data_IF_127787101718
#
_entry.id   IF_127787101718
#
_cell.length_a   1.000
_cell.length_b   1.000
_cell.length_c   1.000
_cell.angle_alpha   90.00
_cell.angle_beta   90.00
_cell.angle_gamma   90.00
#
_symmetry.space_group_name_H-M   'P 1'
#
loop_
_entity.id
_entity.type
_entity.pdbx_description
1 polymer ?
#
# COMPACT_ATOMS: atom_id res chain seq x y z
N UNK A 1 -13.74 32.07 21.23
CA UNK A 1 -13.08 31.78 20.16
C UNK A 1 -13.02 30.25 19.53
N UNK A 2 -13.65 30.27 18.24
CA UNK A 2 -13.57 28.59 17.76
C UNK A 2 -12.27 27.26 18.14
N UNK A 3 -12.39 27.10 18.75
CA UNK A 3 -11.40 25.82 18.37
C UNK A 3 -11.33 25.28 17.09
N UNK A 4 -9.76 25.07 16.30
CA UNK A 4 -9.84 24.56 15.24
C UNK A 4 -10.03 23.03 15.10
N UNK A 5 -11.13 22.55 14.08
CA UNK A 5 -11.24 21.17 13.95
C UNK A 5 -10.51 20.18 13.26
N UNK A 6 -9.69 19.47 15.09
CA UNK A 6 -8.17 18.77 14.32
C UNK A 6 -8.72 17.46 14.07
N UNK A 7 -8.20 16.75 12.85
CA UNK A 7 -8.66 15.61 12.56
C UNK A 7 -8.26 14.34 13.92
N UNK A 8 -8.58 13.33 13.47
CA UNK A 8 -7.65 12.50 14.93
C UNK A 8 -7.28 12.04 14.60
N UNK A 9 -6.21 11.85 13.62
CA UNK A 9 -5.05 11.48 13.16
C UNK A 9 -3.88 12.66 13.58
N UNK A 10 -4.33 14.29 13.22
CA UNK A 10 -3.54 15.03 13.60
C UNK A 10 -3.74 15.25 15.22
N UNK A 11 -4.86 14.88 15.87
CA UNK A 11 -4.51 15.00 17.31
C UNK A 11 -3.47 13.98 17.96
N UNK A 12 -3.94 12.67 17.26
CA UNK A 12 -3.10 12.33 17.94
C UNK A 12 -1.36 12.04 17.57
N UNK A 13 -0.65 12.84 16.80
CA UNK A 13 0.50 13.39 16.43
C UNK A 13 0.89 14.14 17.03
N UNK A 14 -0.31 15.34 17.59
CA UNK A 14 0.30 16.52 18.12
C UNK A 14 0.56 15.96 19.79
N UNK A 15 -0.34 15.29 20.36
CA UNK A 15 0.01 14.59 21.71
C UNK A 15 1.36 14.13 21.33
N UNK A 16 1.75 13.36 20.52
CA UNK A 16 3.17 12.31 20.64
C UNK A 16 4.15 13.55 20.00
N UNK A 17 3.99 14.70 19.36
CA UNK A 17 4.91 15.39 19.58
C UNK A 17 5.18 16.53 20.70
N UNK A 18 4.23 16.85 21.44
CA UNK A 18 4.08 17.23 22.84
C UNK A 18 5.47 16.93 23.60
N UNK A 19 5.67 15.48 23.18
CA UNK A 19 7.19 14.69 23.89
C UNK A 19 8.24 15.88 23.68
N UNK A 20 8.29 16.10 22.46
CA UNK A 20 10.03 16.49 22.13
C UNK A 20 9.26 18.12 21.78
N UNK A 21 10.94 18.93 22.46
CA UNK A 21 11.48 20.25 21.86
C UNK A 21 12.14 20.55 20.44
N UNK A 22 11.30 20.53 19.50
CA UNK A 22 11.60 20.75 18.37
C UNK A 22 11.64 22.29 17.68
N UNK A 23 12.33 21.72 16.64
CA UNK A 23 12.07 23.26 15.70
C UNK A 23 11.94 22.46 14.48
N UNK A 24 10.91 22.81 13.14
CA UNK A 24 10.76 22.33 11.97
C UNK A 24 11.49 22.83 10.80
N UNK A 25 12.52 22.70 10.35
CA UNK A 25 13.11 23.38 9.23
C UNK A 25 13.03 22.68 7.77
N UNK A 26 12.82 23.58 6.64
CA UNK A 26 12.26 22.42 5.41
C UNK A 26 14.28 22.19 5.01
N UNK A 27 13.87 20.95 4.47
CA UNK A 27 15.24 20.49 3.84
C UNK A 27 15.12 20.07 2.44
N UNK A 28 15.28 20.79 1.40
CA UNK A 28 15.66 20.34 0.10
C UNK A 28 15.65 18.96 0.08
N UNK A 29 14.68 18.25 -1.00
CA UNK A 29 14.77 16.87 -1.49
C UNK A 29 16.42 16.37 -1.98
N UNK A 30 17.12 17.15 -2.54
CA UNK A 30 18.55 17.11 -2.93
C UNK A 30 19.18 16.90 -1.75
N UNK A 31 19.22 17.39 -0.39
CA UNK A 31 19.84 17.28 0.40
C UNK A 31 18.95 16.27 1.24
N UNK A 32 17.85 15.91 0.88
CA UNK A 32 17.48 14.83 2.17
C UNK A 32 17.34 13.58 1.34
N UNK A 33 18.82 12.70 0.81
CA UNK A 33 18.92 11.62 0.13
C UNK A 33 18.73 10.26 1.41
N UNK A 34 19.33 10.64 2.33
CA UNK A 34 18.48 9.20 2.98
C UNK A 34 17.37 9.00 3.22
N UNK A 35 16.88 9.76 4.15
CA UNK A 35 15.41 9.94 4.44
C UNK A 35 14.44 9.13 3.24
N UNK A 36 14.56 9.87 1.58
CA UNK A 36 14.32 9.80 0.59
C UNK A 36 15.01 8.39 0.37
N UNK A 37 15.86 7.53 0.20
CA UNK A 37 15.94 6.46 0.09
C UNK A 37 15.45 5.04 0.73
N UNK A 38 15.01 5.70 2.47
CA UNK A 38 14.58 4.94 3.63
C UNK A 38 13.12 5.21 3.21
N UNK A 39 12.15 5.75 2.63
CA UNK A 39 11.02 6.19 2.41
C UNK A 39 10.63 5.42 0.65
N UNK A 40 11.85 5.29 0.05
CA UNK A 40 11.06 4.39 -0.99
C UNK A 40 11.36 3.17 -0.47
N UNK A 41 10.20 2.39 -1.09
CA UNK A 41 10.02 0.75 -1.21
C UNK A 41 11.01 0.15 -2.41
N UNK A 42 11.46 -0.69 -1.61
CA UNK A 42 12.51 -1.83 -2.76
C UNK A 42 11.73 -2.19 -3.44
N UNK A 43 10.80 -2.70 -3.61
CA UNK A 43 10.20 -3.54 -4.25
C UNK A 43 9.03 -2.74 -5.51
N UNK A 44 9.10 -1.65 -5.37
CA UNK A 44 7.88 -0.34 -6.22
C UNK A 44 9.37 0.16 -7.29
N UNK A 45 9.11 -0.45 -8.07
CA UNK A 45 10.03 0.03 -9.38
C UNK A 45 9.26 1.22 -10.21
N UNK A 46 9.39 2.36 -10.18
CA UNK A 46 8.66 3.51 -10.51
C UNK A 46 8.42 3.27 -12.23
N UNK A 47 9.01 2.65 -12.70
CA UNK A 47 9.64 2.31 -14.18
C UNK A 47 7.87 1.42 -14.55
N UNK A 48 6.93 0.79 -13.61
CA UNK A 48 6.42 -0.01 -13.49
C UNK A 48 5.05 0.52 -14.12
N UNK A 49 5.02 2.11 -13.99
CA UNK A 49 3.90 3.05 -13.80
C UNK A 49 4.01 3.90 -15.08
N UNK A 50 4.62 4.27 -16.16
CA UNK A 50 5.39 5.12 -16.76
C UNK A 50 5.13 4.20 -18.11
N UNK A 51 3.81 4.00 -18.54
CA UNK A 51 4.04 3.53 -20.23
C UNK A 51 3.84 4.70 -21.07
N UNK A 52 4.61 6.11 -20.80
CA UNK A 52 4.41 7.03 -21.80
C UNK A 52 5.35 7.61 -22.06
N UNK A 53 5.94 7.20 -22.77
CA UNK A 53 7.32 7.92 -24.08
C UNK A 53 7.58 9.06 -23.58
N UNK A 54 7.89 9.76 -23.17
CA UNK A 54 9.25 11.17 -23.79
C UNK A 54 10.22 10.77 -22.88
N UNK A 55 11.21 10.11 -24.12
CA UNK A 55 12.81 10.65 -23.99
C UNK A 55 13.66 11.95 -23.33
N UNK A 56 13.48 12.43 -21.89
CA UNK A 56 14.43 13.24 -21.96
C UNK A 56 15.48 12.22 -20.51
N UNK A 57 16.59 12.27 -20.80
CA UNK A 57 17.54 11.46 -20.16
C UNK A 57 18.17 12.32 -18.92
N UNK A 58 17.57 12.43 -18.33
CA UNK A 58 18.07 12.90 -16.66
C UNK A 58 18.10 11.56 -15.86
N UNK A 59 19.44 10.90 -16.44
CA UNK A 59 20.01 9.66 -15.95
C UNK A 59 19.82 9.40 -14.35
N UNK A 60 18.76 8.90 -13.26
CA UNK A 60 18.60 8.93 -12.47
C UNK A 60 19.65 8.67 -11.37
N UNK A 61 20.65 9.37 -10.84
CA UNK A 61 21.81 8.82 -10.31
C UNK A 61 21.82 8.51 -8.69
N UNK A 62 20.06 7.97 -8.49
CA UNK A 62 20.06 7.86 -7.21
C UNK A 62 19.59 6.33 -7.41
N UNK A 63 19.90 5.74 -7.99
CA UNK A 63 20.32 4.01 -8.49
C UNK A 63 21.62 3.28 -7.89
N UNK A 64 22.40 3.52 -6.28
CA UNK A 64 23.34 3.18 -6.13
C UNK A 64 23.07 3.20 -4.65
N UNK A 65 21.92 2.68 -4.65
CA UNK A 65 21.88 1.58 -3.20
C UNK A 65 22.33 0.02 -3.07
N UNK A 66 23.46 0.26 -3.79
CA UNK A 66 23.83 -1.28 -4.18
C UNK A 66 24.81 -1.73 -2.49
N UNK A 67 25.08 -0.59 -1.72
CA UNK A 67 26.04 -0.49 -0.82
C UNK A 67 25.34 -0.98 0.49
N UNK A 68 23.90 -0.80 0.27
CA UNK A 68 23.13 -0.94 1.59
C UNK A 68 22.55 -2.46 2.08
N UNK A 69 23.44 -3.14 2.91
CA UNK A 69 23.04 -4.65 3.06
C UNK A 69 21.44 -4.91 3.60
N UNK A 70 20.44 -4.60 2.44
CA UNK A 70 19.15 -4.72 2.93
C UNK A 70 19.02 -6.41 3.12
N UNK A 71 18.34 -6.62 4.26
CA UNK A 71 18.19 -7.52 4.71
C UNK A 71 16.80 -7.83 4.07
N UNK A 72 17.32 -8.77 2.66
CA UNK A 72 15.95 -9.49 2.05
C UNK A 72 14.84 -10.12 2.60
N UNK A 73 13.85 -9.72 3.33
CA UNK A 73 13.50 -10.63 3.82
C UNK A 73 12.05 -11.17 2.61
N UNK A 74 12.81 -12.64 2.23
CA UNK A 74 11.73 -13.27 1.21
C UNK A 74 11.04 -13.61 2.17
N UNK A 75 9.52 -12.98 1.73
CA UNK A 75 8.58 -13.45 2.71
C UNK A 75 8.21 -15.53 2.75
N UNK A 76 8.23 -15.79 3.89
CA UNK A 76 7.98 -17.10 4.49
C UNK A 76 6.06 -17.27 3.17
N UNK A 77 6.66 -17.92 2.08
CA UNK A 77 5.10 -18.34 1.36
C UNK A 77 3.75 -19.03 2.62
N UNK A 78 4.44 -19.42 3.25
CA UNK A 78 3.61 -20.23 4.37
C UNK A 78 2.33 -19.38 4.98
N UNK A 79 2.58 -17.91 5.15
CA UNK A 79 1.40 -17.12 5.55
C UNK A 79 0.41 -16.59 4.40
N UNK A 80 1.37 -16.43 3.29
CA UNK A 80 0.32 -16.50 1.90
C UNK A 80 -0.65 -17.59 1.93
N UNK A 81 0.15 -18.91 1.93
CA UNK A 81 -1.23 -20.00 1.30
C UNK A 81 -1.90 -20.47 3.12
N UNK A 82 -1.47 -20.02 3.96
CA UNK A 82 -2.11 -20.09 5.13
C UNK A 82 -3.52 -18.94 5.19
N UNK A 83 -3.63 -17.84 4.65
CA UNK A 83 -4.38 -16.53 4.35
C UNK A 83 -5.30 -17.38 3.40
N UNK A 84 -4.84 -17.97 2.36
CA UNK A 84 -5.71 -18.38 0.82
C UNK A 84 -6.59 -19.57 1.78
N UNK A 85 -5.78 -20.40 2.45
CA UNK A 85 -6.81 -21.24 2.88
C UNK A 85 -7.75 -20.98 4.04
N UNK A 86 -7.76 -20.21 4.88
CA UNK A 86 -8.80 -19.33 6.03
C UNK A 86 -9.58 -18.50 5.04
N UNK A 87 -9.66 -18.11 4.00
CA UNK A 87 -10.37 -17.62 2.84
C UNK A 87 -11.39 -18.43 2.75
N UNK A 88 -10.84 -19.79 2.38
CA UNK A 88 -11.82 -20.76 1.77
C UNK A 88 -12.61 -21.29 2.92
N UNK A 89 -12.15 -21.58 4.14
CA UNK A 89 -13.09 -22.02 5.11
C UNK A 89 -13.67 -20.69 6.06
N UNK A 90 -13.79 -19.63 5.81
CA UNK A 90 -14.74 -18.44 6.21
C UNK A 90 -15.86 -18.22 5.02
N UNK A 91 -17.00 -18.88 5.55
CA UNK A 91 -18.48 -18.48 4.40
C UNK A 91 -18.41 -17.25 3.95
N UNK A 92 -17.93 -16.34 4.54
CA UNK A 92 -18.14 -14.50 4.00
C UNK A 92 -17.39 -14.43 3.29
N UNK A 93 -15.51 -14.89 3.29
CA UNK A 93 -14.83 -14.74 2.21
C UNK A 93 -14.90 -15.45 1.26
N UNK A 94 -15.41 -16.61 0.91
CA UNK A 94 -16.11 -17.47 0.14
C UNK A 94 -16.73 -17.29 -0.63
N UNK A 95 -17.97 -16.39 -0.14
CA UNK A 95 -18.80 -15.66 -0.84
C UNK A 95 -18.19 -14.77 -1.55
N UNK A 96 -17.40 -13.71 -0.70
CA UNK A 96 -17.01 -12.76 -1.54
C UNK A 96 -16.15 -12.81 -2.61
N UNK A 97 -15.19 -14.13 -2.53
CA UNK A 97 -14.37 -14.29 -3.69
C UNK A 97 -14.95 -15.06 -4.81
N UNK A 98 -16.04 -15.73 -4.85
CA UNK A 98 -17.32 -16.26 -5.76
C UNK A 98 -17.02 -15.29 -7.08
N UNK A 99 -17.26 -14.14 -6.43
CA UNK A 99 -17.19 -13.30 -7.99
C UNK A 99 -16.16 -13.15 -8.86
N UNK A 100 -15.13 -12.40 -8.35
CA UNK A 100 -13.98 -12.41 -9.12
C UNK A 100 -13.63 -13.76 -9.36
N UNK A 101 -13.74 -14.71 -8.61
CA UNK A 101 -13.12 -16.55 -9.18
C UNK A 101 -13.87 -16.65 -10.55
N UNK A 102 -15.19 -16.26 -10.37
CA UNK A 102 -16.32 -16.24 -11.71
C UNK A 102 -17.56 -15.37 -12.00
N UNK A 103 -17.27 -14.37 -12.44
CA UNK A 103 -17.90 -13.36 -12.74
C UNK A 103 -19.37 -13.25 -13.15
N UNK A 104 -20.86 -13.26 -13.10
CA UNK A 104 -21.57 -13.21 -13.47
C UNK A 104 -23.19 -12.51 -12.13
N UNK A 105 -23.89 -12.45 -12.96
CA UNK A 105 -25.32 -11.70 -11.94
C UNK A 105 -25.52 -12.59 -11.43
N UNK A 106 -25.29 -13.56 -10.91
CA UNK A 106 -25.74 -14.75 -10.05
C UNK A 106 -24.93 -14.73 -8.75
N UNK A 107 -23.54 -14.34 -9.56
CA UNK A 107 -22.49 -14.36 -7.89
C UNK A 107 -22.46 -12.89 -7.52
N UNK A 108 -22.80 -12.16 -8.57
CA UNK A 108 -22.91 -10.26 -7.89
C UNK A 108 -23.59 -10.34 -7.19
N UNK A 109 -25.00 -10.93 -7.27
CA UNK A 109 -26.56 -10.76 -6.63
C UNK A 109 -25.96 -11.87 -5.32
N UNK A 110 -25.44 -12.54 -5.07
CA UNK A 110 -24.76 -13.37 -3.76
C UNK A 110 -24.53 -12.49 -2.78
N UNK A 111 -23.90 -11.55 -3.37
CA UNK A 111 -23.19 -10.40 -2.51
C UNK A 111 -24.04 -9.33 -1.54
N UNK A 112 -23.30 -9.07 -0.44
CA UNK A 112 -24.33 -7.67 0.16
C UNK A 112 -24.54 -7.02 -0.44
N UNK A 113 -25.15 -5.74 -0.54
CA UNK A 113 -25.55 -4.52 -0.91
C UNK A 113 -23.91 -3.39 -0.70
N UNK A 114 -23.65 -3.56 0.35
CA UNK A 114 -22.08 -2.96 0.52
C UNK A 114 -21.35 -3.46 -0.31
N UNK A 115 -20.91 -5.18 -0.28
CA UNK A 115 -19.94 -5.64 -0.94
C UNK A 115 -20.04 -5.22 -2.34
N UNK A 116 -20.90 -5.37 -2.95
CA UNK A 116 -21.70 -5.16 -4.83
C UNK A 116 -21.42 -3.79 -5.00
N UNK A 117 -21.18 -2.75 -3.83
CA UNK A 117 -21.02 -1.14 -4.48
C UNK A 117 -19.27 -1.39 -4.69
N UNK A 118 -18.35 -2.33 -3.95
CA UNK A 118 -17.04 -2.31 -3.38
C UNK A 118 -16.36 -3.42 -4.39
N UNK A 119 -17.21 -3.93 -4.86
CA UNK A 119 -16.71 -5.45 -5.96
C UNK A 119 -15.79 -5.09 -6.72
N UNK A 120 -15.86 -4.13 -7.75
CA UNK A 120 -14.87 -3.57 -8.70
C UNK A 120 -13.99 -2.89 -8.62
N UNK A 121 -13.60 -2.50 -7.22
CA UNK A 121 -12.41 -2.11 -6.54
C UNK A 121 -11.08 -3.31 -5.94
N UNK A 122 -11.71 -4.30 -6.32
CA UNK A 122 -10.99 -5.54 -5.86
C UNK A 122 -10.71 -6.42 -7.15
N UNK A 123 -9.26 -6.57 -6.73
CA UNK A 123 -8.86 -8.02 -7.98
C UNK A 123 -8.60 -8.99 -7.64
N UNK A 124 -8.17 -10.00 -8.04
CA UNK A 124 -7.50 -11.23 -7.17
C UNK A 124 -6.04 -11.52 -7.60
N UNK A 125 -5.44 -10.96 -6.86
CA UNK A 125 -4.01 -11.47 -6.83
C UNK A 125 -3.39 -12.91 -6.29
N UNK A 126 -3.11 -14.11 -6.76
CA UNK A 126 -2.67 -15.73 -6.07
C UNK A 126 -3.49 -15.76 -5.29
N UNK A 127 -5.08 -15.85 -5.88
CA UNK A 127 -6.16 -15.99 -4.67
C UNK A 127 -6.73 -14.95 -3.47
N UNK A 128 -5.41 -14.24 -3.25
CA UNK A 128 -6.05 -12.66 -2.18
C UNK A 128 -6.70 -11.63 -2.65
N UNK A 129 -7.49 -11.02 -2.11
CA UNK A 129 -8.29 -9.93 -2.61
C UNK A 129 -7.55 -8.71 -2.71
N UNK A 130 -7.03 -7.81 -3.71
CA UNK A 130 -5.91 -6.80 -3.79
C UNK A 130 -7.16 -5.53 -4.15
#
# INVERSE_FOLDING_TARGET
>A
MKSPHLSQRMARWLSFFAEYNFVVHYKPGKNNILADALSRRPDYDPRQVIDDEDEDDDHCDVCIASGINLTNVSPEMDLHDEIVAAYEDDAVNAGILAYPRSPSDETLGALSRNTRNQISCYHLNSNLLC
#
